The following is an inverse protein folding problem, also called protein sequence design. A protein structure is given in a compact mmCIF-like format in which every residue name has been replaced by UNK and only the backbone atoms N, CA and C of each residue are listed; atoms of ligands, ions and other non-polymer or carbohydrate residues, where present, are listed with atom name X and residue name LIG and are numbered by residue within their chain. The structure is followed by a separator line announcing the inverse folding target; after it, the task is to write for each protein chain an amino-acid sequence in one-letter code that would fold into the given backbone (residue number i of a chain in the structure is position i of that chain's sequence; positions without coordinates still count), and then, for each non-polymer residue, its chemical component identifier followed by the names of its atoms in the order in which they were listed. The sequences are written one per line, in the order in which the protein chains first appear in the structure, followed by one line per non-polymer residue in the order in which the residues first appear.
data_IF_674947358706
#
_entry.id   IF_674947358706
#
_cell.length_a   1.000
_cell.length_b   1.000
_cell.length_c   1.000
_cell.angle_alpha   90.00
_cell.angle_beta   90.00
_cell.angle_gamma   90.00
#
_symmetry.space_group_name_H-M   'P 1'
#
loop_
_entity.id
_entity.type
_entity.pdbx_description
1 polymer ?
#
# COMPACT_ATOMS: atom_id res chain seq x y z
N UNK A 1 49.24 54.76 -34.17
CA UNK A 1 48.19 55.70 -34.03
C UNK A 1 47.17 55.86 -35.21
N UNK A 2 46.22 56.16 -34.64
CA UNK A 2 44.96 56.16 -35.58
C UNK A 2 43.60 54.83 -36.20
N UNK A 3 42.79 54.96 -35.24
CA UNK A 3 41.80 54.87 -35.76
C UNK A 3 41.00 54.76 -37.78
N UNK A 4 39.66 53.86 -37.44
CA UNK A 4 38.45 53.15 -36.85
C UNK A 4 37.43 52.54 -38.58
N UNK A 5 36.64 52.19 -38.02
CA UNK A 5 35.38 51.69 -39.21
C UNK A 5 35.93 50.10 -39.51
N UNK A 6 34.24 49.16 -38.86
CA UNK A 6 33.39 50.02 -38.51
C UNK A 6 32.51 48.17 -38.48
N UNK A 7 31.29 48.30 -37.89
CA UNK A 7 29.92 47.32 -38.01
C UNK A 7 30.28 45.80 -37.60
N UNK A 8 29.86 45.31 -36.32
CA UNK A 8 28.42 45.06 -36.17
C UNK A 8 28.08 43.65 -36.49
N UNK A 9 27.60 43.08 -34.96
CA UNK A 9 26.51 41.63 -34.87
C UNK A 9 26.20 41.52 -32.75
N UNK A 10 25.21 42.02 -32.64
CA UNK A 10 24.40 41.92 -31.59
C UNK A 10 24.35 40.14 -31.42
N UNK A 11 25.24 39.43 -30.48
CA UNK A 11 24.46 38.58 -29.80
C UNK A 11 24.15 38.25 -28.54
N UNK A 12 23.09 38.24 -28.37
CA UNK A 12 21.96 38.12 -27.33
C UNK A 12 23.07 37.07 -26.72
N UNK A 13 23.45 36.88 -25.17
CA UNK A 13 23.45 36.08 -24.22
C UNK A 13 22.16 35.02 -23.70
N UNK A 14 22.36 33.79 -23.70
CA UNK A 14 21.36 32.74 -23.32
C UNK A 14 21.75 32.41 -21.92
N UNK A 15 20.58 32.61 -20.70
CA UNK A 15 20.91 31.92 -19.53
C UNK A 15 20.16 31.03 -19.92
N UNK A 16 21.43 29.74 -19.09
CA UNK A 16 21.22 28.73 -19.18
C UNK A 16 19.94 28.35 -17.78
N UNK A 17 18.91 27.81 -18.33
CA UNK A 17 17.81 27.40 -17.54
C UNK A 17 18.27 26.36 -16.44
N UNK A 18 19.47 26.20 -15.55
CA UNK A 18 18.88 25.40 -14.34
C UNK A 18 17.99 24.55 -13.68
N UNK A 19 17.19 23.93 -14.72
CA UNK A 19 15.97 23.06 -14.36
C UNK A 19 16.36 21.77 -12.68
N UNK A 20 15.79 22.88 -11.71
CA UNK A 20 15.30 22.06 -10.36
C UNK A 20 14.75 21.23 -10.79
N UNK A 21 15.33 19.47 -10.69
CA UNK A 21 14.05 18.89 -10.69
C UNK A 21 13.80 18.86 -8.93
N UNK A 22 12.46 19.26 -8.22
CA UNK A 22 12.19 19.23 -7.45
C UNK A 22 11.65 17.45 -7.46
N UNK A 23 12.02 16.60 -6.71
CA UNK A 23 11.83 15.59 -6.13
C UNK A 23 10.33 15.77 -5.71
N UNK A 24 9.34 14.93 -6.27
CA UNK A 24 7.41 15.18 -5.67
C UNK A 24 7.94 14.51 -4.37
N UNK A 25 8.11 15.18 -2.78
CA UNK A 25 8.22 14.76 -1.98
C UNK A 25 6.35 14.85 -1.64
N UNK A 26 6.39 14.24 -1.13
CA UNK A 26 4.57 14.18 -1.07
C UNK A 26 4.31 15.23 0.58
N UNK A 27 3.44 15.65 0.21
CA UNK A 27 2.71 16.75 1.10
C UNK A 27 1.55 15.91 2.03
N UNK A 28 1.26 15.76 3.10
CA UNK A 28 0.17 15.50 3.74
C UNK A 28 -0.91 16.65 3.59
N UNK A 29 -2.04 16.23 3.48
CA UNK A 29 -2.90 17.45 2.92
C UNK A 29 -4.32 17.02 3.23
N UNK A 30 -4.99 18.00 3.84
CA UNK A 30 -6.24 17.87 5.10
C UNK A 30 -7.65 17.49 4.06
N UNK A 31 -7.23 17.07 2.96
CA UNK A 31 -8.65 16.97 2.19
C UNK A 31 -8.91 15.75 2.21
N UNK A 32 -10.47 15.56 2.69
CA UNK A 32 -10.30 13.56 3.17
C UNK A 32 -11.11 13.08 1.65
N UNK A 33 -11.03 13.69 0.80
CA UNK A 33 -11.58 13.54 -0.75
C UNK A 33 -9.98 12.77 -1.15
N UNK A 34 -8.92 13.67 -1.29
CA UNK A 34 -7.71 13.24 -1.65
C UNK A 34 -6.70 12.49 -0.36
N UNK A 35 -7.09 12.59 0.87
CA UNK A 35 -6.40 10.74 1.34
C UNK A 35 -7.30 9.45 1.20
N UNK A 36 -8.34 9.66 1.48
CA UNK A 36 -9.51 8.61 0.51
C UNK A 36 -8.62 7.78 -0.40
N UNK A 37 -8.58 8.30 -1.70
CA UNK A 37 -7.88 8.47 -3.45
C UNK A 37 -6.33 8.05 -2.57
N UNK A 38 -5.30 8.31 -1.88
CA UNK A 38 -4.25 7.80 -1.85
C UNK A 38 -4.38 6.61 -0.77
N UNK A 39 -5.00 6.29 0.16
CA UNK A 39 -4.97 5.04 0.23
C UNK A 39 -5.68 3.94 -0.40
N UNK A 40 -6.69 4.33 -1.32
CA UNK A 40 -7.76 3.11 -2.41
C UNK A 40 -5.93 3.45 -3.33
N UNK A 41 -4.98 3.92 -4.00
CA UNK A 41 -3.90 3.88 -4.19
C UNK A 41 -2.59 3.29 -4.16
N UNK A 42 -2.71 3.50 -2.80
CA UNK A 42 -1.70 2.76 -1.85
C UNK A 42 -2.49 0.98 -1.85
N UNK A 43 -3.24 1.00 -1.89
CA UNK A 43 -4.08 -0.38 -1.71
C UNK A 43 -3.67 -0.91 -2.55
N UNK A 44 -3.80 -0.08 -3.84
CA UNK A 44 -3.83 -0.94 -5.11
C UNK A 44 -2.64 -1.29 -6.14
N UNK A 45 -1.53 -0.25 -5.45
CA UNK A 45 0.03 -0.46 -5.50
C UNK A 45 0.10 0.26 -6.77
N UNK A 46 -0.77 1.56 -6.96
CA UNK A 46 -0.24 2.72 -8.28
C UNK A 46 1.56 2.81 -7.81
N UNK A 47 2.16 3.11 -6.78
CA UNK A 47 3.02 3.95 -6.36
C UNK A 47 4.17 2.58 -7.11
N UNK A 48 3.88 1.44 -6.81
CA UNK A 48 4.71 -0.15 -7.21
C UNK A 48 4.07 -0.25 -8.39
N UNK A 49 3.57 0.34 -8.80
CA UNK A 49 3.22 -0.65 -10.80
C UNK A 49 3.88 0.98 -11.19
N UNK A 50 4.09 2.30 -10.98
CA UNK A 50 4.83 3.15 -11.96
C UNK A 50 6.34 3.40 -11.61
N UNK A 51 6.65 2.69 -10.31
CA UNK A 51 8.14 2.22 -10.17
C UNK A 51 8.59 0.91 -11.10
N UNK A 52 7.66 -0.08 -11.56
CA UNK A 52 7.56 -1.22 -12.21
C UNK A 52 8.32 -0.75 -13.51
N UNK A 53 9.91 -1.11 -13.15
CA UNK A 53 10.63 -1.30 -14.59
C UNK A 53 11.48 -2.82 -14.47
N UNK A 54 12.10 -2.92 -16.13
CA UNK A 54 13.31 -3.82 -15.49
C UNK A 54 14.31 -3.51 -14.49
N UNK A 55 14.53 -2.37 -14.21
CA UNK A 55 15.56 -1.95 -13.37
C UNK A 55 15.62 -1.95 -12.10
N UNK A 56 14.33 -1.98 -11.78
CA UNK A 56 14.09 -2.13 -10.44
C UNK A 56 14.42 -3.72 -10.12
N UNK A 57 14.71 -3.91 -8.55
CA UNK A 57 15.24 -5.27 -7.93
C UNK A 57 14.13 -5.64 -7.43
N UNK A 58 13.27 -5.07 -7.24
CA UNK A 58 11.77 -5.77 -6.66
C UNK A 58 11.07 -5.01 -5.33
N UNK A 59 9.82 -4.62 -5.66
CA UNK A 59 8.89 -4.20 -4.35
C UNK A 59 7.91 -5.74 -4.44
N UNK A 60 7.53 -5.27 -3.05
CA UNK A 60 6.17 -5.74 -2.70
C UNK A 60 5.69 -5.20 -1.70
N UNK A 61 4.14 -5.05 -1.55
CA UNK A 61 3.74 -4.35 -0.28
C UNK A 61 2.17 -5.57 -0.21
N UNK A 62 1.87 -6.57 0.66
CA UNK A 62 1.02 -7.34 1.54
C UNK A 62 0.64 -6.05 2.75
N UNK A 63 -0.94 -6.48 2.27
CA UNK A 63 -1.56 -5.75 3.35
C UNK A 63 -2.77 -7.01 4.07
N UNK A 64 -2.98 -7.01 5.20
CA UNK A 64 -3.71 -7.63 6.01
C UNK A 64 -4.63 -6.91 6.49
N UNK A 65 -6.43 -7.01 6.40
CA UNK A 65 -7.12 -6.19 6.65
C UNK A 65 -7.61 -7.49 7.92
N UNK A 66 -7.35 -6.50 8.91
CA UNK A 66 -7.97 -7.65 10.31
C UNK A 66 -9.28 -7.26 10.54
N UNK A 67 -10.34 -6.82 9.60
CA UNK A 67 -11.62 -6.01 10.25
C UNK A 67 -10.57 -4.25 9.68
N UNK A 68 -11.21 -3.56 8.92
CA UNK A 68 -10.54 -2.43 8.89
C UNK A 68 -10.59 -1.18 10.40
N UNK A 69 -11.46 -1.98 10.96
CA UNK A 69 -11.30 -0.46 12.30
C UNK A 69 -11.12 -1.52 13.63
N UNK A 70 -10.66 -2.51 13.31
CA UNK A 70 -9.65 -3.38 14.49
C UNK A 70 -8.29 -3.49 14.15
N UNK A 71 -8.06 -4.11 12.68
CA UNK A 71 -6.56 -3.75 13.16
C UNK A 71 -6.30 -3.94 11.42
N UNK A 72 -5.49 -2.82 10.76
CA UNK A 72 -5.00 -3.00 9.15
C UNK A 72 -3.17 -3.36 9.75
N UNK A 73 -2.50 -4.14 9.09
CA UNK A 73 -1.55 -4.42 9.15
C UNK A 73 -0.63 -4.29 7.61
N UNK A 74 0.12 -3.93 7.14
CA UNK A 74 1.05 -3.74 6.32
C UNK A 74 2.50 -4.43 5.87
N UNK A 75 3.23 -4.89 4.93
CA UNK A 75 4.58 -4.79 5.39
C UNK A 75 4.60 -4.68 3.95
N UNK A 76 5.70 -3.84 3.61
CA UNK A 76 6.57 -3.35 2.63
C UNK A 76 7.72 -3.47 2.31
N UNK A 77 7.97 -3.86 1.60
CA UNK A 77 9.34 -4.51 0.93
C UNK A 77 10.03 -4.10 -0.03
N UNK A 78 11.22 -3.50 0.19
CA UNK A 78 12.15 -2.83 -0.83
C UNK A 78 13.23 -4.00 -1.04
N UNK A 79 13.62 -4.61 -2.46
CA UNK A 79 14.83 -5.52 -2.57
C UNK A 79 16.23 -5.07 -2.98
N UNK A 80 16.91 -5.38 -1.90
CA UNK A 80 17.94 -4.69 -2.09
C UNK A 80 19.50 -5.73 -2.49
N UNK A 81 20.86 -5.37 -2.72
CA UNK A 81 21.14 -6.23 -3.17
C UNK A 81 21.84 -7.33 -1.99
N UNK A 82 21.46 -7.29 -1.21
CA UNK A 82 21.51 -8.02 0.15
C UNK A 82 20.76 -8.30 0.66
N UNK A 83 19.51 -8.37 0.00
CA UNK A 83 18.33 -9.16 0.31
C UNK A 83 17.47 -7.99 0.30
N UNK A 84 16.12 -7.89 1.46
CA UNK A 84 14.88 -6.67 1.50
C UNK A 84 14.63 -6.32 2.69
N UNK A 85 14.88 -4.51 2.89
CA UNK A 85 14.18 -3.79 3.94
C UNK A 85 12.56 -4.44 3.95
N UNK A 86 12.45 -4.93 4.80
CA UNK A 86 10.91 -4.83 5.27
C UNK A 86 10.34 -4.04 6.23
N UNK A 87 9.77 -3.10 5.66
CA UNK A 87 8.62 -1.97 6.78
C UNK A 87 7.76 -2.71 7.08
N UNK A 88 7.09 -3.00 8.57
CA UNK A 88 5.98 -2.83 8.76
C UNK A 88 5.06 -2.24 9.52
N UNK A 89 4.39 -2.10 9.41
CA UNK A 89 2.93 -0.82 10.07
C UNK A 89 1.47 -2.12 10.34
N UNK A 90 1.47 -1.28 12.04
CA UNK A 90 0.06 -2.46 12.40
C UNK A 90 -0.50 -0.74 13.12
N UNK A 91 -1.73 -0.36 12.59
CA UNK A 91 -2.77 -0.05 13.22
C UNK A 91 -3.68 -0.30 13.45
N UNK A 92 -4.20 -0.21 15.24
CA UNK A 92 -4.73 -1.19 15.44
C UNK A 92 -6.19 -0.33 15.65
N UNK A 93 -6.88 -0.75 17.03
CA UNK A 93 -8.62 -0.44 17.30
C UNK A 93 -7.82 0.76 18.54
N UNK A 94 -6.90 1.39 19.27
CA UNK A 94 -6.78 2.21 19.89
C UNK A 94 -6.19 3.72 19.01
N UNK A 95 -5.53 3.31 17.86
CA UNK A 95 -5.09 4.27 16.85
C UNK A 95 -6.84 5.07 16.37
N UNK A 96 -7.70 3.96 16.06
CA UNK A 96 -8.63 4.30 15.47
C UNK A 96 -10.31 4.35 15.98
N UNK A 97 -9.97 4.90 17.35
CA UNK A 97 -11.16 4.89 18.24
C UNK A 97 -11.11 6.92 18.97
N UNK A 98 -9.89 7.10 18.97
CA UNK A 98 -9.25 8.99 18.77
C UNK A 98 -9.94 9.30 17.66
N UNK A 99 -11.31 9.07 17.48
CA UNK A 99 -11.61 9.81 15.96
C UNK A 99 -13.13 10.30 16.37
N UNK A 100 -12.36 11.60 16.42
CA UNK A 100 -14.45 12.50 16.39
C UNK A 100 -14.75 12.40 14.64
N UNK A 101 -16.06 12.16 14.27
CA UNK A 101 -16.47 12.65 12.79
C UNK A 101 -16.04 13.87 12.06
N UNK A 102 -15.53 14.76 13.02
CA UNK A 102 -15.23 16.05 12.59
C UNK A 102 -13.65 15.79 12.18
N UNK A 103 -12.76 15.05 12.75
CA UNK A 103 -11.48 14.87 12.07
C UNK A 103 -11.70 13.52 11.43
N UNK A 104 -12.48 13.02 10.25
CA UNK A 104 -12.42 12.05 9.57
C UNK A 104 -11.71 12.38 8.45
N UNK A 105 -10.75 13.08 8.39
CA UNK A 105 -9.78 13.26 7.43
C UNK A 105 -8.44 12.83 7.73
N UNK A 106 -7.91 12.38 9.32
CA UNK A 106 -6.51 11.91 9.91
C UNK A 106 -7.24 10.25 9.80
N UNK A 107 -7.85 9.76 9.62
CA UNK A 107 -8.57 8.29 9.56
C UNK A 107 -8.22 8.24 8.34
N UNK A 108 -6.95 8.52 7.76
CA UNK A 108 -6.30 7.75 6.34
C UNK A 108 -4.94 8.03 6.48
N UNK A 109 -4.37 8.56 7.19
CA UNK A 109 -2.77 8.94 7.59
C UNK A 109 -2.36 7.67 7.13
N UNK A 110 -1.57 7.26 6.14
CA UNK A 110 -0.99 5.65 6.70
C UNK A 110 0.67 6.09 7.36
N UNK A 111 1.00 6.68 8.34
CA UNK A 111 1.61 7.21 9.36
C UNK A 111 1.50 6.60 10.58
N UNK A 112 0.23 6.24 11.09
CA UNK A 112 -0.84 6.45 12.52
C UNK A 112 -0.27 4.75 12.49
N UNK A 113 -0.06 4.07 14.09
CA UNK A 113 0.45 2.73 14.29
C UNK A 113 1.75 2.74 14.74
N UNK A 114 2.29 1.60 15.04
CA UNK A 114 3.34 0.79 15.76
C UNK A 114 4.09 0.88 14.30
N UNK A 115 4.83 1.13 13.78
CA UNK A 115 6.25 1.00 12.69
C UNK A 115 7.15 0.42 13.25
N UNK A 116 7.48 -0.66 12.50
CA UNK A 116 9.03 -1.37 12.53
C UNK A 116 9.50 -1.46 11.38
N UNK A 117 11.20 -1.85 10.88
CA UNK A 117 11.94 -1.87 9.76
C UNK A 117 12.56 -3.24 9.99
N UNK A 118 12.76 -4.10 9.96
CA UNK A 118 13.19 -5.25 9.16
C UNK A 118 14.23 -5.61 8.21
N UNK A 119 15.76 -6.12 8.05
CA UNK A 119 16.15 -6.47 7.37
C UNK A 119 16.35 -8.11 6.70
N UNK A 120 15.60 -8.46 5.91
CA UNK A 120 15.83 -9.90 5.41
C UNK A 120 16.54 -10.38 4.34
N UNK A 121 16.97 -11.45 5.06
CA UNK A 121 18.26 -12.01 4.44
C UNK A 121 17.98 -12.55 2.53
N UNK A 122 18.81 -12.70 2.09
CA UNK A 122 18.54 -13.24 0.54
C UNK A 122 17.52 -14.29 0.75
N UNK A 123 17.97 -15.50 1.61
CA UNK A 123 17.32 -16.72 1.59
C UNK A 123 15.91 -16.51 2.23
N UNK A 124 15.76 -15.94 3.13
CA UNK A 124 14.10 -15.15 3.51
C UNK A 124 13.40 -14.76 1.74
N UNK A 125 13.92 -13.70 1.81
CA UNK A 125 13.35 -13.00 0.24
C UNK A 125 12.95 -14.22 -0.54
N UNK A 126 13.99 -15.02 -1.02
CA UNK A 126 13.45 -16.12 -1.91
C UNK A 126 12.08 -17.20 -1.13
N UNK A 127 12.67 -17.23 -0.15
CA UNK A 127 11.19 -17.97 0.83
C UNK A 127 10.16 -17.12 0.22
N UNK A 128 9.81 -16.01 0.54
CA UNK A 128 8.71 -15.01 0.42
C UNK A 128 8.27 -14.97 -0.96
N UNK A 129 9.30 -15.10 -1.35
CA UNK A 129 9.09 -15.22 -3.33
C UNK A 129 8.57 -16.27 -3.95
N UNK A 130 8.81 -17.50 -3.27
CA UNK A 130 8.63 -18.99 -3.69
C UNK A 130 6.86 -19.09 -2.91
N UNK A 131 6.63 -18.82 -1.65
CA UNK A 131 5.48 -18.86 -1.43
C UNK A 131 4.38 -18.11 -1.78
N UNK A 132 4.79 -16.94 -2.00
CA UNK A 132 3.82 -16.13 -2.94
C UNK A 132 3.37 -16.67 -4.23
N UNK A 133 4.46 -17.05 -5.20
CA UNK A 133 4.20 -18.11 -6.18
C UNK A 133 3.32 -18.95 -6.25
N UNK A 134 3.80 -19.93 -4.85
CA UNK A 134 3.12 -20.79 -4.50
C UNK A 134 1.32 -20.88 -4.31
N UNK A 135 1.07 -19.29 -3.55
CA UNK A 135 -0.26 -18.71 -3.78
C UNK A 135 -0.86 -18.12 -4.69
N UNK A 136 -0.01 -18.70 -6.06
CA UNK A 136 -0.61 -17.76 -7.13
C UNK A 136 -0.72 -16.30 -7.00
N UNK A 137 0.26 -15.46 -6.43
CA UNK A 137 -0.49 -13.93 -5.81
C UNK A 137 0.72 -13.34 -7.57
N UNK A 138 1.23 -14.07 -8.39
CA UNK A 138 1.64 -13.45 -9.75
C UNK A 138 0.57 -13.99 -10.67
N UNK A 139 -0.42 -14.70 -10.20
CA UNK A 139 -1.60 -15.03 -11.34
C UNK A 139 -2.37 -13.61 -11.47
N UNK A 140 -3.39 -13.32 -12.67
CA UNK A 140 -3.81 -12.74 -12.74
C UNK A 140 -5.57 -12.72 -11.30
N UNK A 141 -5.69 -11.83 -11.08
CA UNK A 141 -6.54 -11.55 -9.79
C UNK A 141 -8.42 -11.89 -10.59
N UNK A 142 -8.78 -12.61 -10.07
CA UNK A 142 -10.30 -12.88 -10.36
C UNK A 142 -10.93 -11.32 -10.59
N UNK A 143 -11.46 -10.79 -11.40
CA UNK A 143 -12.23 -9.69 -11.37
C UNK A 143 -14.23 -9.97 -10.39
N UNK A 144 -14.28 -8.96 -9.64
CA UNK A 144 -15.66 -8.88 -9.14
C UNK A 144 -15.46 -9.24 -7.52
N UNK A 145 -14.28 -9.67 -7.31
CA UNK A 145 -14.37 -10.26 -5.49
C UNK A 145 -14.40 -8.78 -4.63
N UNK A 146 -14.93 -9.19 -4.15
CA UNK A 146 -15.52 -7.91 -2.81
C UNK A 146 -14.95 -7.73 -1.29
N UNK A 147 -14.25 -6.94 -1.42
CA UNK A 147 -13.34 -7.08 -0.25
C UNK A 147 -14.12 -5.74 0.65
N UNK A 148 -14.90 -6.24 1.90
CA UNK A 148 -15.54 -5.28 2.40
C UNK A 148 -14.95 -4.89 4.12
N UNK A 149 -14.58 -4.08 4.00
CA UNK A 149 -13.98 -3.32 5.21
C UNK A 149 -14.21 -4.39 6.51
N UNK A 150 -15.32 -4.59 6.54
CA UNK A 150 -15.53 -5.46 7.59
C UNK A 150 -15.54 -7.21 7.99
N UNK A 151 -14.37 -7.27 6.61
CA UNK A 151 -13.94 -8.76 6.38
C UNK A 151 -12.51 -8.96 6.29
N UNK A 152 -12.18 -10.19 6.55
CA UNK A 152 -10.41 -10.64 6.95
C UNK A 152 -10.07 -11.16 5.55
N UNK A 153 -9.17 -10.76 5.17
CA UNK A 153 -8.39 -10.67 3.87
C UNK A 153 -6.89 -9.91 3.66
N UNK A 154 -6.05 -10.65 2.36
CA UNK A 154 -4.91 -10.11 2.35
C UNK A 154 -5.17 -9.78 1.08
N UNK A 155 -4.11 -8.89 0.41
CA UNK A 155 -3.90 -7.88 -0.73
C UNK A 155 -2.36 -8.11 -0.98
N UNK A 156 -1.96 -7.87 -2.18
CA UNK A 156 -0.79 -8.28 -2.64
C UNK A 156 -0.51 -7.40 -3.80
N UNK A 157 0.26 -6.83 -3.81
CA UNK A 157 1.17 -5.61 -5.03
C UNK A 157 2.42 -5.93 -5.10
N UNK A 158 2.81 -6.83 -6.40
CA UNK A 158 4.66 -6.82 -6.12
C UNK A 158 4.85 -6.13 -7.81
N UNK A 159 6.17 -5.87 -7.50
CA UNK A 159 6.95 -5.78 -8.95
C UNK A 159 7.65 -7.10 -8.57
N UNK A 160 7.60 -7.82 -9.69
CA UNK A 160 8.85 -8.69 -9.75
C UNK A 160 9.28 -8.80 -11.19
N UNK A 161 10.49 -9.08 -11.37
CA UNK A 161 11.25 -9.14 -12.70
C UNK A 161 10.77 -8.13 -13.71
N UNK A 162 10.47 -6.51 -13.13
CA UNK A 162 9.34 -5.74 -14.16
C UNK A 162 8.57 -5.60 -14.86
N UNK A 163 7.48 -7.02 -13.71
CA UNK A 163 6.19 -7.02 -14.17
C UNK A 163 5.22 -6.38 -12.84
N UNK A 164 4.40 -5.98 -13.00
CA UNK A 164 3.01 -5.58 -11.71
C UNK A 164 2.57 -6.60 -11.88
N UNK A 165 2.40 -7.31 -10.49
CA UNK A 165 1.42 -8.13 -10.01
C UNK A 165 0.56 -7.55 -9.20
N UNK A 166 -1.09 -8.19 -8.98
CA UNK A 166 -2.05 -7.70 -8.14
C UNK A 166 -2.56 -9.31 -8.07
N UNK A 167 -3.20 -9.46 -6.76
CA UNK A 167 -4.10 -10.53 -6.25
C UNK A 167 -4.66 -10.17 -4.56
N UNK A 168 -5.62 -11.19 -4.82
CA UNK A 168 -6.30 -11.07 -3.37
C UNK A 168 -6.87 -12.14 -2.25
N UNK A 169 -6.98 -12.05 -1.58
CA UNK A 169 -7.05 -13.60 -0.86
C UNK A 169 -8.25 -13.36 0.47
N UNK A 170 -9.65 -13.73 -0.17
CA UNK A 170 -10.93 -12.83 0.80
C UNK A 170 -11.02 -14.79 1.84
N UNK A 171 -10.86 -14.29 3.40
CA UNK A 171 -11.30 -15.43 4.23
C UNK A 171 -12.82 -15.27 4.02
N UNK A 172 -13.64 -16.36 4.20
CA UNK A 172 -13.09 -17.73 4.74
C UNK A 172 -12.16 -18.82 3.14
N UNK A 173 -11.88 -18.69 2.26
CA UNK A 173 -11.91 -19.09 0.55
C UNK A 173 -10.52 -20.35 1.03
N UNK A 174 -10.23 -21.04 0.86
CA UNK A 174 -9.59 -21.69 0.48
C UNK A 174 -8.07 -21.42 -0.09
N UNK A 175 -7.89 -20.44 -0.73
CA UNK A 175 -6.73 -19.30 -1.40
C UNK A 175 -6.45 -18.73 0.24
N UNK A 176 -7.32 -18.43 0.36
CA UNK A 176 -6.99 -17.67 1.95
C UNK A 176 -5.88 -18.72 2.85
N UNK A 177 -6.72 -19.69 3.10
CA UNK A 177 -5.80 -20.73 3.79
C UNK A 177 -4.17 -20.94 3.82
N UNK A 178 -4.68 -21.61 2.36
CA UNK A 178 -3.40 -21.90 1.57
C UNK A 178 -2.08 -20.67 1.29
N UNK A 179 -2.47 -19.13 1.72
CA UNK A 179 -1.20 -18.41 1.55
C UNK A 179 -0.47 -18.29 3.02
N UNK A 180 0.83 -19.45 2.57
CA UNK A 180 1.77 -19.47 3.48
C UNK A 180 2.61 -18.42 3.73
N UNK A 181 2.46 -17.41 3.10
CA UNK A 181 3.40 -16.46 2.89
C UNK A 181 2.62 -15.49 4.50
N UNK A 182 1.72 -15.79 4.81
CA UNK A 182 1.26 -15.15 6.28
C UNK A 182 1.76 -15.42 7.08
N UNK A 183 2.09 -16.54 7.20
CA UNK A 183 2.98 -17.69 8.37
C UNK A 183 4.50 -16.65 8.20
N UNK A 184 5.18 -16.58 7.38
CA UNK A 184 6.50 -16.08 6.75
C UNK A 184 6.53 -14.60 7.43
N UNK A 185 5.59 -13.90 7.30
CA UNK A 185 5.45 -12.12 7.72
C UNK A 185 5.18 -12.17 9.44
N UNK A 186 4.55 -13.17 9.96
CA UNK A 186 4.24 -12.97 11.14
C UNK A 186 5.64 -13.81 11.72
N UNK A 187 6.55 -14.60 11.41
CA UNK A 187 7.49 -14.80 11.98
C UNK A 187 8.78 -13.63 11.52
N UNK A 188 8.38 -13.02 10.98
CA UNK A 188 9.41 -12.00 10.79
C UNK A 188 9.34 -10.56 11.46
N UNK A 189 7.72 -10.57 11.84
CA UNK A 189 7.20 -9.28 12.18
C UNK A 189 7.79 -9.02 13.59
N UNK A 190 8.37 -7.87 13.34
CA UNK A 190 9.16 -7.17 14.85
C UNK A 190 8.27 -6.15 15.88
N UNK A 191 7.00 -6.05 15.63
CA UNK A 191 6.14 -5.21 16.23
C UNK A 191 5.64 -5.87 17.36
N UNK A 192 5.56 -7.48 17.63
CA UNK A 192 5.13 -8.01 18.64
C UNK A 192 3.81 -7.71 19.08
N UNK A 193 3.41 -7.22 18.19
CA UNK A 193 1.77 -7.10 18.26
C UNK A 193 1.19 -8.16 17.53
N UNK A 194 0.27 -8.76 18.64
CA UNK A 194 -0.44 -10.13 18.06
C UNK A 194 -1.47 -9.20 16.86
N UNK A 195 -1.38 -10.62 15.92
CA UNK A 195 -2.19 -10.44 14.67
C UNK A 195 -3.49 -10.79 14.59
N UNK A 196 -4.75 -9.57 14.41
CA UNK A 196 -6.19 -10.26 14.93
C UNK A 196 -6.60 -11.17 14.16
N UNK A 197 -7.12 -12.37 14.26
CA UNK A 197 -7.41 -13.81 13.91
C UNK A 197 -8.04 -13.72 13.48
N UNK A 198 -8.37 -14.52 11.79
CA UNK A 198 -9.32 -14.61 10.83
C UNK A 198 -10.95 -15.32 11.75
N UNK A 199 -11.71 -14.42 11.80
CA UNK A 199 -13.24 -15.41 12.78
C UNK A 199 -14.93 -14.87 12.38
N UNK A 200 -15.31 -15.83 12.36
CA UNK A 200 -16.68 -15.15 12.14
C UNK A 200 -17.45 -13.50 12.55
N UNK A 201 -17.54 -12.66 12.05
CA UNK A 201 -18.15 -11.51 12.85
C UNK A 201 -19.32 -10.23 12.54
N UNK A 202 -20.08 -10.31 13.01
CA UNK A 202 -21.18 -9.46 12.86
C UNK A 202 -21.07 -8.27 13.01
N UNK A 203 -21.79 -7.08 12.21
CA UNK A 203 -22.09 -6.01 11.99
C UNK A 203 -21.90 -5.18 13.52
N UNK A 204 -22.73 -5.70 14.47
CA UNK A 204 -22.94 -5.65 15.88
C UNK A 204 -21.38 -5.97 16.39
N UNK A 205 -20.84 -6.80 16.66
CA UNK A 205 -19.92 -7.23 16.92
C UNK A 205 -18.51 -6.17 16.52
N UNK A 206 -18.80 -5.89 15.50
CA UNK A 206 -17.48 -4.98 14.84
C UNK A 206 -17.76 -3.02 15.53
N UNK A 207 -18.81 -2.64 14.85
CA UNK A 207 -19.66 -1.45 15.02
C UNK A 207 -20.56 -1.24 16.47
N UNK A 208 -21.01 -2.31 17.32
CA UNK A 208 -21.78 -2.13 18.13
C UNK A 208 -23.34 -1.27 17.70
N UNK A 209 -23.95 -0.45 18.47
CA UNK A 209 -25.31 -0.23 17.93
C UNK A 209 -24.87 1.44 17.28
N UNK A 210 -23.60 1.51 17.03
CA UNK A 210 -23.28 2.68 15.67
C UNK A 210 -23.24 2.09 14.27
N UNK A 211 -23.94 0.82 13.75
CA UNK A 211 -24.29 0.43 12.53
C UNK A 211 -24.88 1.83 11.54
N UNK A 212 -25.83 2.50 12.16
CA UNK A 212 -26.54 3.33 11.65
C UNK A 212 -26.07 4.73 11.69
N UNK A 213 -25.06 5.46 12.60
CA UNK A 213 -24.13 6.57 12.55
C UNK A 213 -23.03 6.52 12.71
N UNK A 214 -22.88 6.61 10.95
CA UNK A 214 -21.29 7.44 10.75
C UNK A 214 -20.24 5.93 10.36
N UNK A 215 -20.69 4.82 11.01
CA UNK A 215 -19.29 3.84 10.65
C UNK A 215 -18.32 3.66 9.33
N UNK A 216 -17.12 3.40 9.58
CA UNK A 216 -16.45 3.43 8.79
C UNK A 216 -16.26 2.48 7.70
N UNK A 217 -17.23 2.45 6.90
CA UNK A 217 -17.82 1.31 6.23
C UNK A 217 -17.13 1.08 4.42
N UNK A 218 -16.76 0.37 3.69
CA UNK A 218 -16.37 0.56 2.49
C UNK A 218 -16.09 -1.03 1.93
N UNK A 219 -16.26 -0.99 0.69
CA UNK A 219 -15.95 -2.10 -0.04
C UNK A 219 -15.61 -2.03 -1.37
N UNK A 220 -13.99 -2.78 -1.50
CA UNK A 220 -12.78 -2.83 -2.40
C UNK A 220 -13.68 -3.42 -3.59
N UNK A 221 -13.62 -3.49 -4.92
CA UNK A 221 -13.96 -4.72 -5.51
C UNK A 221 -12.69 -4.75 -6.80
N UNK A 222 -12.50 -5.65 -6.72
CA UNK A 222 -10.93 -6.18 -7.59
C UNK A 222 -11.50 -6.26 -9.30
N UNK A 223 -10.92 -5.74 -9.79
CA UNK A 223 -10.64 -5.22 -11.36
C UNK A 223 -9.33 -6.58 -11.94
N UNK A 224 -9.33 -5.91 -13.79
CA UNK A 224 -8.37 -6.17 -14.38
C UNK A 224 -7.27 -5.96 -13.84
N UNK A 225 -6.27 -6.61 -13.15
CA UNK A 225 -4.93 -6.50 -12.96
C UNK A 225 -4.84 -5.10 -11.63
N UNK A 226 -5.34 -5.37 -10.79
CA UNK A 226 -6.36 -4.24 -9.34
C UNK A 226 -7.32 -4.15 -9.31
N UNK A 227 -7.79 -3.23 -8.27
CA UNK A 227 -9.27 -2.92 -7.63
C UNK A 227 -9.49 -2.10 -8.82
N UNK A 228 -10.77 -2.20 -8.97
CA UNK A 228 -11.68 -1.50 -9.87
C UNK A 228 -12.91 -0.17 -9.26
N UNK A 229 -12.70 -0.71 -7.80
CA UNK A 229 -14.08 0.39 -7.43
C UNK A 229 -13.77 0.54 -5.86
N UNK A 230 -14.69 1.41 -5.24
CA UNK A 230 -14.30 1.81 -3.65
C UNK A 230 -16.38 2.21 -3.65
N UNK A 231 -16.88 1.28 -3.15
CA UNK A 231 -18.29 1.56 -3.00
C UNK A 231 -18.40 1.53 -1.25
N UNK A 232 -19.13 3.08 -1.10
CA UNK A 232 -19.28 2.72 0.49
C UNK A 232 -20.54 2.13 0.75
N UNK A 233 -20.35 1.41 1.78
CA UNK A 233 -21.53 0.95 2.53
C UNK A 233 -22.41 1.58 3.08
N UNK A 234 -23.40 2.13 2.45
CA UNK A 234 -24.30 3.34 2.91
C UNK A 234 -25.44 2.35 3.57
#
# INVERSE_FOLDING_TARGET
MVKAFSRAFLTLGLPGLAVFLTACAYQPTDNPAVRKFSWFSYLNGDDLRSACTADNPGQYRLVYNGIYVEQVRTYDLKVTADGAEMRVQVTGKADLRDISVEEAGDLMDPWRGTIETVHLRPSDLDLLKRSLRSSGAFEPVAPGLQLSSDAFYWMVSACDGGRFHFNAYLWPSDRFKAASFAKLLNAWDPTKIAVNPPRPATGYEIHGDKVHDGAIQFNLMTGEGGLAMVKPLF
#
